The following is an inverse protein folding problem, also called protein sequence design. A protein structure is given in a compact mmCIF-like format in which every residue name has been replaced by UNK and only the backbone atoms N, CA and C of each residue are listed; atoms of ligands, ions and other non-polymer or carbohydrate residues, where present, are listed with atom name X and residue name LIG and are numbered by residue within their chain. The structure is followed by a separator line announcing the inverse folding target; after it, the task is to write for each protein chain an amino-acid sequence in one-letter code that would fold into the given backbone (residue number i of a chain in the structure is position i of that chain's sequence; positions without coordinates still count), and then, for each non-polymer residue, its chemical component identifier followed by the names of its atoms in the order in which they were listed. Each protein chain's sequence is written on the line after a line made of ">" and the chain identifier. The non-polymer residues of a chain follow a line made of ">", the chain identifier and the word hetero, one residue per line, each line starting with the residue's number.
data_IF_342906149986
#
_entry.id   IF_342906149986
#
_cell.length_a   1.000
_cell.length_b   1.000
_cell.length_c   1.000
_cell.angle_alpha   90.00
_cell.angle_beta   90.00
_cell.angle_gamma   90.00
#
_symmetry.space_group_name_H-M   'P 1'
#
loop_
_entity.id
_entity.type
_entity.pdbx_description
1 polymer ?
#
# COMPACT_ATOMS: atom_id res chain seq x y z
N UNK A 1 -11.20 -8.84 -9.82
CA UNK A 1 -10.29 -8.16 -9.88
C UNK A 1 -9.59 -7.51 -11.01
N UNK A 2 -9.27 -7.94 -12.38
CA UNK A 2 -8.52 -7.22 -13.03
C UNK A 2 -9.30 -6.10 -13.83
N UNK A 3 -10.68 -6.35 -13.92
CA UNK A 3 -12.06 -5.50 -14.34
C UNK A 3 -11.95 -4.07 -13.50
N UNK A 4 -12.22 -4.71 -11.66
CA UNK A 4 -12.43 -3.66 -10.88
C UNK A 4 -10.72 -2.77 -10.79
N UNK A 5 -9.69 -3.41 -10.86
CA UNK A 5 -8.90 -2.49 -10.55
C UNK A 5 -8.29 -1.76 -12.26
N UNK A 6 -8.94 -1.71 -13.32
CA UNK A 6 -9.11 -0.86 -14.11
C UNK A 6 -9.85 0.47 -13.87
N UNK A 7 -11.18 -0.34 -13.98
CA UNK A 7 -12.48 0.56 -13.17
C UNK A 7 -11.79 2.20 -12.34
N UNK A 8 -11.52 1.19 -10.94
CA UNK A 8 -10.85 1.79 -9.78
C UNK A 8 -9.47 2.95 -10.80
N UNK A 9 -8.63 2.52 -11.22
CA UNK A 9 -7.58 3.08 -11.68
C UNK A 9 -7.74 4.14 -12.69
N UNK A 10 -9.67 4.20 -13.52
CA UNK A 10 -9.81 4.68 -14.61
C UNK A 10 -10.81 5.77 -14.23
N UNK A 11 -11.51 5.65 -12.76
CA UNK A 11 -11.46 6.72 -11.91
C UNK A 11 -11.51 7.78 -11.09
N UNK A 12 -10.45 7.27 -10.77
CA UNK A 12 -9.42 7.98 -9.89
C UNK A 12 -9.06 9.08 -10.68
N UNK A 13 -8.83 10.16 -10.20
CA UNK A 13 -8.31 11.74 -10.42
C UNK A 13 -6.70 11.52 -9.43
N UNK A 14 -5.70 11.63 -10.09
CA UNK A 14 -4.89 12.13 -9.77
C UNK A 14 -4.57 13.35 -9.54
N UNK A 15 -3.78 13.50 -8.34
CA UNK A 15 -3.28 14.91 -7.55
C UNK A 15 -2.60 15.65 -8.15
N UNK A 16 -1.59 14.93 -9.38
CA UNK A 16 -0.66 16.10 -9.96
C UNK A 16 -0.40 15.10 -11.37
N UNK A 17 0.60 15.36 -12.20
CA UNK A 17 0.45 15.00 -13.76
C UNK A 17 1.70 13.46 -13.20
N UNK A 18 2.57 13.81 -12.21
CA UNK A 18 3.06 12.25 -12.20
C UNK A 18 2.51 11.25 -11.91
N UNK A 19 1.35 11.93 -10.62
CA UNK A 19 0.52 10.58 -10.43
C UNK A 19 -0.55 9.96 -11.60
N UNK A 20 -0.77 10.94 -12.37
CA UNK A 20 -1.69 10.72 -13.70
C UNK A 20 -0.67 10.14 -14.35
N UNK A 21 0.41 10.22 -15.34
CA UNK A 21 1.16 9.39 -15.57
C UNK A 21 1.30 7.95 -14.93
N UNK A 22 1.78 7.77 -13.54
CA UNK A 22 2.05 6.69 -13.12
C UNK A 22 0.50 6.00 -13.50
N UNK A 23 -1.01 6.56 -13.11
CA UNK A 23 -1.85 5.70 -13.33
C UNK A 23 -2.28 5.46 -15.03
N UNK A 24 -2.31 6.07 -15.89
CA UNK A 24 -2.13 5.78 -17.58
C UNK A 24 -0.87 4.76 -17.47
N UNK A 25 0.50 5.00 -17.07
CA UNK A 25 1.04 3.76 -17.22
C UNK A 25 0.36 2.08 -17.06
N UNK A 26 -0.38 2.46 -15.32
CA UNK A 26 -0.76 0.84 -14.74
C UNK A 26 -2.18 0.73 -15.81
N UNK A 27 -2.76 1.61 -16.14
CA UNK A 27 -4.20 1.15 -16.93
C UNK A 27 -3.61 0.44 -18.25
N UNK A 28 -2.55 0.93 -18.86
CA UNK A 28 -1.43 0.60 -20.02
C UNK A 28 -1.21 -0.81 -19.54
N UNK A 29 -0.62 -1.16 -18.38
CA UNK A 29 -0.21 -2.21 -18.42
C UNK A 29 -1.13 -3.64 -18.19
N UNK A 30 -2.08 -2.98 -17.63
CA UNK A 30 -3.17 -3.98 -17.89
C UNK A 30 -4.02 -4.15 -18.73
N UNK A 31 -3.68 -3.96 -19.52
CA UNK A 31 -4.80 -3.54 -21.48
C UNK A 31 -3.66 -4.82 -21.81
N UNK A 32 -2.25 -4.34 -21.70
CA UNK A 32 -1.40 -5.76 -22.26
C UNK A 32 -1.25 -6.92 -21.33
N UNK A 33 -1.44 -6.84 -20.36
CA UNK A 33 -1.40 -7.89 -19.37
C UNK A 33 -2.72 -8.45 -18.48
N UNK A 34 -3.98 -8.65 -19.57
CA UNK A 34 -4.92 -9.37 -18.23
C UNK A 34 -4.46 -10.29 -17.00
N UNK A 35 -3.68 -10.34 -17.06
CA UNK A 35 -3.10 -11.27 -16.01
C UNK A 35 -2.03 -10.62 -14.58
N UNK A 36 -1.90 -8.97 -15.39
CA UNK A 36 -1.40 -8.36 -13.97
C UNK A 36 -1.65 -7.89 -13.07
N UNK A 37 -2.51 -8.21 -12.80
CA UNK A 37 -2.95 -8.51 -10.84
C UNK A 37 -2.45 -9.94 -9.79
N UNK A 38 -2.27 -10.48 -10.76
CA UNK A 38 -1.62 -11.95 -10.04
C UNK A 38 -0.48 -12.02 -10.04
N UNK A 39 -0.23 -12.23 -8.64
CA UNK A 39 1.29 -12.52 -8.46
C UNK A 39 2.02 -13.44 -9.25
N UNK A 40 1.65 -14.09 -9.69
CA UNK A 40 2.39 -15.30 -11.14
C UNK A 40 2.03 -14.74 -12.08
N UNK A 41 1.54 -13.85 -12.34
CA UNK A 41 1.35 -12.69 -13.65
C UNK A 41 2.50 -12.39 -14.47
N UNK A 42 2.65 -11.22 -14.55
CA UNK A 42 3.83 -10.72 -15.48
C UNK A 42 4.80 -10.19 -14.27
N UNK A 43 6.44 -9.93 -14.41
CA UNK A 43 7.20 -9.30 -13.41
C UNK A 43 6.86 -8.39 -12.82
N UNK A 44 6.14 -7.23 -14.14
CA UNK A 44 5.25 -6.16 -13.04
C UNK A 44 4.08 -7.04 -12.89
N UNK A 45 3.54 -6.19 -11.43
CA UNK A 45 2.22 -6.21 -11.72
C UNK A 45 1.66 -5.36 -10.29
N UNK A 46 0.22 -5.60 -9.84
CA UNK A 46 -0.60 -4.81 -9.05
C UNK A 46 0.05 -5.13 -7.65
N UNK A 47 0.02 -4.59 -6.45
CA UNK A 47 -0.12 -5.03 -5.34
C UNK A 47 -1.00 -3.80 -5.08
N UNK A 48 -1.86 -3.95 -3.48
CA UNK A 48 -2.37 -3.17 -2.97
C UNK A 48 -1.50 -2.67 -1.27
N UNK A 49 -1.89 -1.37 -0.78
CA UNK A 49 -1.16 -1.23 0.31
C UNK A 49 -1.88 -0.31 1.55
N UNK A 50 -1.88 0.06 2.35
CA UNK A 50 -2.66 0.86 3.19
C UNK A 50 -1.19 1.70 4.61
N UNK A 51 -1.86 2.78 4.57
CA UNK A 51 -1.01 3.50 4.96
C UNK A 51 -2.15 3.97 6.80
N UNK A 52 -1.76 3.40 7.43
CA UNK A 52 -2.33 4.10 8.89
C UNK A 52 -1.93 4.80 9.72
N UNK A 53 -2.89 5.99 9.99
CA UNK A 53 -2.09 7.05 10.34
C UNK A 53 -3.20 7.71 11.66
N UNK A 54 -2.68 7.84 12.68
CA UNK A 54 -3.27 8.40 13.96
C UNK A 54 -4.60 9.52 13.56
N UNK A 55 -5.06 9.67 14.19
CA UNK A 55 -6.37 11.11 13.75
C UNK A 55 -6.23 12.36 13.71
N UNK A 56 -5.14 12.72 14.78
CA UNK A 56 -4.08 13.99 14.58
C UNK A 56 -3.19 14.02 13.70
N UNK A 57 -2.80 13.11 12.41
CA UNK A 57 -1.88 12.38 11.60
C UNK A 57 -0.20 12.59 11.35
N UNK A 58 0.00 13.03 13.05
CA UNK A 58 1.23 12.91 13.65
C UNK A 58 1.94 11.62 13.71
N UNK A 59 1.41 10.92 13.52
CA UNK A 59 1.71 8.85 14.10
C UNK A 59 1.39 8.71 12.76
N UNK A 60 2.26 7.41 12.51
CA UNK A 60 1.78 6.28 11.61
C UNK A 60 2.00 4.85 11.74
N UNK A 61 1.84 3.89 11.52
CA UNK A 61 2.05 2.25 12.43
C UNK A 61 2.39 1.92 11.31
N UNK A 62 3.30 1.34 11.48
CA UNK A 62 4.84 0.64 10.47
C UNK A 62 4.65 -0.88 11.12
N UNK A 63 5.12 -1.64 9.70
CA UNK A 63 5.74 -3.08 10.42
C UNK A 63 7.16 -3.12 9.68
N UNK A 64 7.99 -3.51 10.56
CA UNK A 64 9.27 -3.66 10.40
C UNK A 64 9.40 -5.34 9.76
N UNK A 65 9.73 -5.16 8.29
CA UNK A 65 9.85 -6.56 7.58
C UNK A 65 10.89 -7.59 8.01
N UNK A 66 10.50 -8.90 8.54
CA UNK A 66 11.64 -9.88 8.82
C UNK A 66 12.69 -9.58 7.94
N UNK A 67 12.37 -10.10 6.20
CA UNK A 67 13.64 -10.20 5.21
C UNK A 67 14.12 -8.50 4.76
N UNK A 68 13.15 -7.80 4.81
CA UNK A 68 14.04 -6.73 4.53
C UNK A 68 14.59 -6.11 5.59
N UNK A 69 14.15 -6.17 6.77
CA UNK A 69 15.27 -5.73 7.67
C UNK A 69 14.88 -4.10 7.78
N UNK A 70 13.20 -3.42 6.74
CA UNK A 70 13.41 -2.02 6.71
C UNK A 70 11.96 -1.79 7.44
N UNK A 71 11.70 -0.38 7.35
CA UNK A 71 10.37 -0.13 7.92
C UNK A 71 9.01 0.40 6.88
N UNK A 72 7.97 -0.57 6.49
CA UNK A 72 6.89 -0.15 5.65
C UNK A 72 5.73 0.19 5.87
N UNK A 73 4.89 0.50 5.23
CA UNK A 73 3.28 0.40 5.41
C UNK A 73 2.67 -0.88 5.01
N UNK A 74 2.08 -1.48 5.71
CA UNK A 74 1.24 -3.11 5.04
C UNK A 74 0.71 -2.95 3.58
N UNK A 75 0.67 -3.95 3.23
CA UNK A 75 0.45 -4.26 1.99
C UNK A 75 0.92 -5.32 1.13
N UNK A 76 0.62 -5.74 0.06
CA UNK A 76 0.86 -7.29 -0.35
C UNK A 76 -0.04 -7.62 -1.46
N UNK A 77 0.34 -8.63 -2.12
CA UNK A 77 -0.24 -9.16 -3.35
C UNK A 77 -1.59 -9.08 -3.19
N UNK A 78 -2.46 -9.53 -4.51
CA UNK A 78 -3.79 -9.33 -4.19
C UNK A 78 -3.68 -11.27 -4.16
N UNK A 79 -4.78 -11.78 -3.81
CA UNK A 79 -5.54 -12.93 -3.72
C UNK A 79 -6.73 -12.95 -4.42
N UNK A 80 -7.04 -14.10 -4.49
CA UNK A 80 -8.32 -14.65 -5.51
C UNK A 80 -9.34 -14.46 -4.60
N UNK A 81 -9.71 -14.36 -3.32
CA UNK A 81 -10.58 -14.01 -2.48
C UNK A 81 -10.85 -12.59 -2.57
N UNK A 82 -9.93 -11.39 -3.08
CA UNK A 82 -10.01 -9.95 -3.08
C UNK A 82 -11.04 -10.01 -3.73
N UNK A 83 -11.71 -9.08 -3.44
CA UNK A 83 -13.34 -8.40 -4.56
C UNK A 83 -12.62 -7.51 -5.35
N UNK A 84 -11.80 -6.63 -4.86
CA UNK A 84 -11.23 -5.27 -5.27
C UNK A 84 -9.67 -5.00 -4.81
N UNK A 85 -9.47 -3.90 -5.48
CA UNK A 85 -7.60 -3.82 -4.29
C UNK A 85 -8.03 -2.93 -3.24
N UNK A 86 -9.45 -2.19 -2.53
CA UNK A 86 -9.56 -1.86 -1.53
C UNK A 86 -9.54 -3.16 -0.49
N UNK A 87 -10.09 -3.83 -0.66
CA UNK A 87 -10.45 -5.41 -0.07
C UNK A 87 -9.03 -5.86 -0.09
N UNK A 88 -8.10 -5.83 -1.27
CA UNK A 88 -7.06 -6.49 -0.71
C UNK A 88 -6.03 -5.59 0.65
N UNK A 89 -5.90 -4.19 0.36
CA UNK A 89 -5.00 -3.11 0.93
C UNK A 89 -5.90 -3.23 2.59
N UNK A 90 -6.96 -3.40 2.42
CA UNK A 90 -8.05 -4.34 3.73
C UNK A 90 -7.25 -5.16 4.73
N UNK A 91 -7.38 -6.30 3.87
CA UNK A 91 -7.07 -7.49 4.28
C UNK A 91 -5.35 -7.35 4.64
N UNK A 92 -4.32 -7.20 3.92
CA UNK A 92 -3.02 -7.33 4.40
C UNK A 92 -2.69 -6.06 5.53
N UNK A 93 -3.91 -4.65 5.51
CA UNK A 93 -3.88 -3.98 6.91
C UNK A 93 -4.30 -4.52 8.05
N UNK A 94 -5.62 -5.90 7.83
CA UNK A 94 -5.37 -6.74 9.17
C UNK A 94 -4.73 -7.62 9.69
N UNK A 95 -3.60 -8.10 8.59
CA UNK A 95 -3.29 -9.43 8.23
C UNK A 95 -1.90 -9.13 9.34
N UNK A 96 -1.41 -8.24 8.37
CA UNK A 96 0.12 -7.46 8.75
C UNK A 96 0.09 -6.44 10.51
N UNK A 97 -0.76 -5.62 10.57
CA UNK A 97 -1.11 -5.16 11.77
C UNK A 97 -1.37 -5.76 12.86
N UNK A 98 -2.08 -6.94 12.79
CA UNK A 98 -3.35 -7.46 13.30
C UNK A 98 -4.12 -7.26 14.40
N UNK A 99 -4.96 -5.95 13.75
CA UNK A 99 -6.16 -4.87 14.01
C UNK A 99 -7.21 -5.61 13.61
N UNK A 100 -8.41 -6.26 13.83
CA UNK A 100 -9.35 -6.64 12.59
C UNK A 100 -10.29 -5.38 12.31
N UNK A 101 -10.41 -4.48 13.20
CA UNK A 101 -10.60 -3.20 12.92
C UNK A 101 -10.36 -2.13 11.79
N UNK A 102 -9.31 -2.27 11.56
CA UNK A 102 -8.53 -1.13 10.52
C UNK A 102 -9.13 -1.88 9.03
N UNK A 103 -9.36 -0.07 8.59
CA UNK A 103 -10.29 -0.45 7.37
C UNK A 103 -9.77 1.18 6.65
N UNK A 104 -9.46 1.20 5.59
CA UNK A 104 -8.55 2.18 5.10
C UNK A 104 -10.35 2.79 4.16
N UNK A 105 -9.76 4.21 4.05
CA UNK A 105 -10.86 4.95 3.40
C UNK A 105 -10.73 4.13 2.18
N UNK A 106 -12.24 4.44 0.83
CA UNK A 106 -12.54 3.90 -0.38
C UNK A 106 -12.03 4.80 -0.77
N UNK A 107 -10.42 5.00 -1.02
CA UNK A 107 -10.08 5.94 -1.81
C UNK A 107 -8.49 5.89 -2.07
N UNK A 108 -7.99 6.03 -3.21
CA UNK A 108 -7.06 5.48 -3.66
C UNK A 108 -5.92 7.17 -3.13
N UNK A 109 -4.96 7.18 -2.43
CA UNK A 109 -4.47 8.04 -2.09
C UNK A 109 -2.76 8.14 -2.61
N UNK A 110 -2.52 7.47 -2.98
CA UNK A 110 -1.03 7.42 -4.49
C UNK A 110 -0.66 6.01 -5.07
N UNK A 111 -0.43 6.74 -5.96
CA UNK A 111 0.12 5.57 -6.58
C UNK A 111 1.84 5.37 -6.49
N UNK A 112 2.41 3.90 -6.63
CA UNK A 112 4.01 4.10 -6.75
C UNK A 112 4.59 2.99 -6.97
N UNK A 113 5.37 2.95 -8.22
CA UNK A 113 5.83 2.21 -8.81
C UNK A 113 7.91 1.83 -8.09
N UNK A 114 7.79 0.64 -7.62
CA UNK A 114 9.14 0.47 -6.75
C UNK A 114 9.73 -1.06 -7.63
N UNK A 115 10.95 -1.22 -7.49
CA UNK A 115 11.41 -1.92 -8.20
C UNK A 115 11.87 -2.85 -7.08
N UNK A 116 11.60 -4.59 -6.99
CA UNK A 116 12.08 -4.77 -6.00
C UNK A 116 13.77 -5.56 -6.20
N UNK A 117 14.60 -5.55 -5.04
CA UNK A 117 15.56 -5.77 -5.16
C UNK A 117 16.19 -6.69 -4.11
N UNK A 118 16.58 -8.19 -4.78
CA UNK A 118 16.77 -9.63 -4.18
C UNK A 118 16.61 -10.36 -4.82
N UNK A 119 16.45 -11.89 -4.42
CA UNK A 119 15.72 -13.44 -4.89
C UNK A 119 14.76 -13.38 -4.78
N UNK A 120 14.17 -12.45 -5.88
CA UNK A 120 13.19 -12.63 -6.47
C UNK A 120 13.16 -13.44 -7.99
N UNK A 121 13.13 -14.43 -8.02
CA UNK A 121 12.93 -15.32 -9.15
C UNK A 121 12.48 -14.94 -10.58
N UNK A 122 10.93 -14.31 -9.93
CA UNK A 122 9.76 -13.82 -11.32
C UNK A 122 9.29 -11.95 -11.26
N UNK A 123 9.34 -12.09 -9.65
CA UNK A 123 8.81 -10.47 -9.28
C UNK A 123 9.81 -9.54 -9.40
N UNK A 124 9.77 -8.60 -10.51
CA UNK A 124 10.83 -7.50 -10.20
C UNK A 124 10.45 -6.18 -10.26
N UNK A 125 8.98 -6.06 -9.97
CA UNK A 125 8.38 -4.93 -9.82
C UNK A 125 6.89 -4.67 -8.95
N UNK A 126 6.67 -3.99 -8.32
CA UNK A 126 4.99 -3.27 -7.86
C UNK A 126 4.48 -2.50 -8.53
N UNK A 127 3.08 -2.75 -9.02
CA UNK A 127 2.90 -1.36 -9.33
C UNK A 127 1.22 -0.96 -7.99
N UNK A 128 1.88 -0.72 -7.31
CA UNK A 128 1.08 -0.37 -6.00
C UNK A 128 0.35 0.61 -5.84
N UNK A 129 -1.01 -0.14 -5.93
CA UNK A 129 -2.19 1.20 -5.36
C UNK A 129 -2.39 1.27 -3.96
N UNK A 130 -2.44 2.10 -3.20
CA UNK A 130 -2.11 2.40 -1.67
C UNK A 130 -3.58 3.64 -1.43
N UNK A 131 -3.70 2.95 -0.42
CA UNK A 131 -4.90 3.42 0.39
C UNK A 131 -4.33 3.81 1.84
N UNK A 132 -4.96 4.85 1.97
CA UNK A 132 -4.90 4.96 4.05
C UNK A 132 -6.11 4.92 5.10
N UNK A 133 -6.24 4.61 6.05
CA UNK A 133 -6.75 4.50 7.03
C UNK A 133 -6.66 5.66 8.89
N UNK A 134 -7.28 5.74 9.65
CA UNK A 134 -7.12 6.63 10.05
C UNK A 134 -7.46 5.56 11.70
N UNK A 135 -6.80 5.38 12.34
CA UNK A 135 -6.89 4.43 14.30
C UNK A 135 -6.25 5.09 15.13
N UNK A 136 -7.14 4.97 15.88
CA UNK A 136 -6.76 5.74 17.25
C UNK A 136 -5.33 4.85 18.21
N UNK A 137 -4.59 5.70 18.57
CA UNK A 137 -3.10 5.08 18.61
C UNK A 137 -3.25 3.95 20.08
N UNK A 138 -4.21 3.96 20.65
CA UNK A 138 -4.58 3.27 21.46
C UNK A 138 -5.12 1.55 20.99
N UNK A 139 -5.62 1.47 20.06
CA UNK A 139 -5.20 0.55 18.90
C UNK A 139 -3.74 -0.72 19.11
N UNK A 140 -3.99 -1.59 19.54
CA UNK A 140 -2.46 -2.43 20.22
C UNK A 140 -2.59 -3.39 18.76
N UNK A 141 -1.40 -3.07 17.98
CA UNK A 141 -0.74 -4.02 17.18
C UNK A 141 -0.15 -5.02 17.65
N UNK A 142 -0.25 -6.32 16.50
CA UNK A 142 0.51 -7.33 17.25
C UNK A 142 1.31 -8.06 16.02
N UNK A 143 2.53 -8.19 16.17
CA UNK A 143 3.35 -9.15 15.14
C UNK A 143 2.93 -10.33 14.53
N UNK A 144 3.40 -10.56 13.21
CA UNK A 144 2.93 -11.85 12.34
C UNK A 144 4.17 -11.97 12.21
N UNK A 145 3.78 -13.98 11.22
CA UNK A 145 4.70 -13.68 10.44
C UNK A 145 5.97 -13.25 9.86
N UNK A 146 5.59 -12.30 9.40
CA UNK A 146 6.46 -11.69 8.42
C UNK A 146 6.75 -10.40 9.08
N UNK A 147 7.01 -9.95 10.13
CA UNK A 147 7.16 -8.49 11.07
C UNK A 147 8.07 -9.18 11.97
N UNK A 148 8.89 -8.43 12.51
CA UNK A 148 9.82 -8.60 13.55
C UNK A 148 8.88 -7.64 14.42
N UNK A 149 8.84 -6.34 14.40
CA UNK A 149 8.01 -5.21 15.20
C UNK A 149 6.41 -4.63 14.11
N UNK A 150 5.78 -4.28 14.72
CA UNK A 150 4.64 -3.36 13.88
C UNK A 150 4.54 -2.32 15.39
N UNK A 151 4.75 -1.02 15.27
CA UNK A 151 4.84 0.41 16.07
C UNK A 151 4.39 1.42 15.39
N UNK A 152 3.97 2.54 16.36
CA UNK A 152 3.51 3.67 15.94
C UNK A 152 4.49 4.78 15.78
N UNK A 153 4.93 5.48 15.10
CA UNK A 153 6.33 6.13 14.82
C UNK A 153 5.81 7.91 14.39
N UNK A 154 6.17 8.73 15.24
CA UNK A 154 6.16 10.43 14.77
C UNK A 154 6.27 10.03 13.10
N UNK A 155 5.58 10.80 12.06
CA UNK A 155 5.61 11.27 10.92
C UNK A 155 6.50 12.32 10.66
N UNK A 156 7.09 13.10 11.81
CA UNK A 156 8.36 13.59 11.91
C UNK A 156 9.23 13.36 12.13
N UNK A 157 9.57 11.98 12.45
CA UNK A 157 10.41 11.37 12.75
C UNK A 157 10.54 9.88 12.83
N UNK A 158 10.89 9.26 11.47
CA UNK A 158 10.51 8.21 10.93
C UNK A 158 11.69 7.30 11.09
N UNK A 159 11.37 5.90 11.66
CA UNK A 159 12.59 5.06 11.99
C UNK A 159 13.62 5.11 10.85
N UNK A 160 14.92 4.95 11.78
CA UNK A 160 15.99 4.16 10.33
C UNK A 160 15.62 2.74 10.06
N UNK A 161 16.00 3.25 8.42
CA UNK A 161 15.73 2.05 7.25
C UNK A 161 14.04 2.47 6.76
N UNK A 162 13.84 3.11 7.36
CA UNK A 162 12.30 3.76 6.30
C UNK A 162 13.07 4.07 4.76
N UNK A 163 12.32 3.84 4.14
CA UNK A 163 12.03 4.24 2.36
C UNK A 163 11.84 5.92 2.32
N UNK A 164 11.91 6.04 1.45
CA UNK A 164 12.38 7.39 1.28
C UNK A 164 10.58 7.77 0.97
N UNK A 165 10.01 7.17 0.35
CA UNK A 165 8.50 6.89 -0.15
C UNK A 165 7.76 7.51 1.08
N UNK A 166 8.13 6.73 2.13
CA UNK A 166 6.82 6.53 3.13
C UNK A 166 6.54 8.58 3.78
N UNK A 167 7.65 9.41 3.33
CA UNK A 167 7.03 11.06 3.63
C UNK A 167 6.08 11.06 2.79
N UNK A 168 6.57 10.85 1.35
CA UNK A 168 5.40 11.86 0.14
C UNK A 168 4.22 10.78 0.49
N UNK A 169 4.02 9.74 1.23
CA UNK A 169 2.92 8.70 1.29
C UNK A 169 1.90 9.11 2.28
N UNK A 170 2.60 9.48 3.57
CA UNK A 170 2.12 10.67 4.67
C UNK A 170 1.45 11.81 4.23
N UNK A 171 2.17 12.71 3.10
CA UNK A 171 1.81 13.36 2.66
C UNK A 171 0.43 13.57 2.25
N UNK A 172 0.38 12.43 0.96
CA UNK A 172 -0.62 11.85 0.17
C UNK A 172 -1.85 11.82 0.57
N UNK A 173 -1.95 11.16 1.77
CA UNK A 173 -3.03 10.54 2.71
C UNK A 173 -3.76 11.42 3.38
N UNK A 174 -2.42 12.68 4.59
CA UNK A 174 -3.04 13.90 5.07
C UNK A 174 -4.01 14.98 4.01
N UNK A 175 -3.16 14.73 2.76
CA UNK A 175 -4.56 15.78 2.14
C UNK A 175 -5.65 14.75 1.24
N UNK A 176 -5.34 13.08 1.18
CA UNK A 176 -6.83 13.05 0.66
C UNK A 176 -8.10 12.85 1.45
N UNK A 177 -7.31 12.55 2.84
CA UNK A 177 -7.98 12.43 3.86
C UNK A 177 -8.71 13.41 4.91
N UNK A 178 -8.29 15.15 4.38
CA UNK A 178 -8.35 16.06 4.93
C UNK A 178 -8.08 15.99 6.50
N UNK A 179 -6.92 15.37 6.99
CA UNK A 179 -6.23 15.25 8.21
C UNK A 179 -5.12 16.57 8.43
#
# INVERSE_FOLDING_TARGET
>A
MHAQARATLGSWHAPDERQDALRAAYLEHLHRHPDGVAKAGPPEHLTASCLVLSPDAEHVLLTHHRRARSWFQFGGHLDVGDVDLHAAATREAREESGIPTVTPAPVVVQLDRHILHGDFVHCREHLDVRFAAVLDRTSTPTTGEESLEVAWWPTSRLPQGTRAELGALVDAARLALDL
#
